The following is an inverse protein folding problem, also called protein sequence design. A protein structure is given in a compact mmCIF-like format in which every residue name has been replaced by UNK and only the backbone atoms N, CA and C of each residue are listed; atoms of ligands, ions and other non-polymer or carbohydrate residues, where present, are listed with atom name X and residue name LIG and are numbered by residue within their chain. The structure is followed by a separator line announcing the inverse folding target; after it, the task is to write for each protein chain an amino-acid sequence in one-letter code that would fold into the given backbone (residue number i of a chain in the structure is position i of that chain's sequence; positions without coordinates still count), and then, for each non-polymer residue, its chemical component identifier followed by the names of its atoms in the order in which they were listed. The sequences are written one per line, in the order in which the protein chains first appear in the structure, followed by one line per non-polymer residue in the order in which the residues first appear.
data_IF_872259542795
#
_entry.id   IF_872259542795
#
_cell.length_a   1.000
_cell.length_b   1.000
_cell.length_c   1.000
_cell.angle_alpha   90.00
_cell.angle_beta   90.00
_cell.angle_gamma   90.00
#
_symmetry.space_group_name_H-M   'P 1'
#
loop_
_entity.id
_entity.type
_entity.pdbx_description
1 polymer ?
#
# COMPACT_ATOMS: atom_id res chain seq x y z
N UNK A 1 50.24 27.71 53.22
CA UNK A 1 48.77 28.06 52.55
C UNK A 1 49.39 26.93 51.58
N UNK A 2 48.57 26.39 51.33
CA UNK A 2 48.63 25.08 49.60
C UNK A 2 48.94 26.43 48.40
N UNK A 3 49.87 26.16 47.49
CA UNK A 3 49.62 27.02 46.06
C UNK A 3 48.56 26.87 45.50
N UNK A 4 48.58 27.71 44.49
CA UNK A 4 46.75 27.62 44.03
C UNK A 4 46.95 26.53 42.83
N UNK A 5 47.91 25.81 42.58
CA UNK A 5 47.63 24.49 41.52
C UNK A 5 47.27 23.81 42.32
N UNK A 6 47.69 22.93 43.97
CA UNK A 6 46.98 22.16 44.28
C UNK A 6 45.42 22.14 44.65
N UNK A 7 45.22 23.48 45.12
CA UNK A 7 44.05 23.83 45.61
C UNK A 7 42.78 23.49 44.27
N UNK A 8 43.26 23.77 42.92
CA UNK A 8 42.46 23.43 41.87
C UNK A 8 42.74 21.98 41.36
N UNK A 9 43.33 21.62 41.86
CA UNK A 9 43.07 19.84 41.58
C UNK A 9 42.27 19.12 42.06
N UNK A 10 42.15 19.58 43.67
CA UNK A 10 41.58 18.93 44.67
C UNK A 10 40.36 20.07 44.47
N UNK A 11 39.63 20.99 43.67
CA UNK A 11 38.46 21.44 42.70
C UNK A 11 37.96 20.26 42.29
N UNK A 12 38.83 20.43 41.40
CA UNK A 12 38.93 19.22 40.10
C UNK A 12 38.41 17.68 40.27
N UNK A 13 39.28 17.25 41.30
CA UNK A 13 39.23 15.75 41.90
C UNK A 13 37.92 15.62 42.52
N UNK A 14 37.43 16.10 43.25
CA UNK A 14 36.14 16.66 43.95
C UNK A 14 35.03 16.22 42.68
N UNK A 15 35.55 17.43 41.82
CA UNK A 15 33.95 17.15 40.58
C UNK A 15 33.53 15.93 39.88
N UNK A 16 35.11 15.16 40.05
CA UNK A 16 35.13 14.40 39.14
C UNK A 16 34.48 13.10 39.74
N UNK A 17 34.72 12.83 41.78
CA UNK A 17 34.57 12.56 42.10
C UNK A 17 32.65 12.37 42.50
N UNK A 18 32.11 13.63 42.63
CA UNK A 18 30.79 13.64 42.98
C UNK A 18 30.44 13.40 40.99
N UNK A 19 30.64 13.73 39.97
CA UNK A 19 30.00 13.25 38.54
C UNK A 19 30.31 11.57 38.24
N UNK A 20 30.98 11.01 38.94
CA UNK A 20 31.35 9.55 38.71
C UNK A 20 30.15 9.05 39.61
N UNK A 21 29.75 9.50 40.97
CA UNK A 21 28.45 8.98 41.71
C UNK A 21 27.75 9.54 41.13
N UNK A 22 26.87 10.35 40.29
CA UNK A 22 26.22 11.05 40.05
C UNK A 22 25.78 9.79 38.80
N UNK A 23 26.70 9.37 37.63
CA UNK A 23 26.77 8.35 37.18
C UNK A 23 26.50 6.92 37.20
N UNK A 24 27.33 6.65 38.71
CA UNK A 24 27.12 5.12 39.33
C UNK A 24 25.49 5.15 39.64
N UNK A 25 25.13 6.13 40.46
CA UNK A 25 23.83 6.64 40.54
C UNK A 25 22.46 6.09 39.52
N UNK A 26 22.74 6.91 38.55
CA UNK A 26 22.33 7.13 37.00
C UNK A 26 22.02 5.37 36.49
N UNK A 27 23.35 4.69 36.25
CA UNK A 27 23.03 3.65 36.05
C UNK A 27 22.32 2.24 36.94
N UNK A 28 22.61 2.73 38.09
CA UNK A 28 21.82 1.57 39.30
C UNK A 28 20.41 2.19 38.87
N UNK A 29 20.21 3.55 38.63
CA UNK A 29 18.73 4.03 39.08
C UNK A 29 17.85 2.89 37.70
N UNK A 30 18.73 2.95 36.15
CA UNK A 30 18.03 2.52 35.44
C UNK A 30 18.12 0.91 35.31
N UNK A 31 19.16 0.32 35.90
CA UNK A 31 18.87 -0.95 36.14
C UNK A 31 17.94 -1.41 36.95
N UNK A 32 17.31 -0.42 38.09
CA UNK A 32 16.26 -0.94 38.97
C UNK A 32 14.98 -0.84 37.91
N UNK A 33 14.81 0.33 37.27
CA UNK A 33 13.92 1.12 35.94
C UNK A 33 13.69 -0.56 35.36
N UNK A 34 15.09 -1.18 34.86
CA UNK A 34 14.58 -2.08 34.22
C UNK A 34 14.24 -3.35 34.28
N UNK A 35 14.83 -3.85 35.31
CA UNK A 35 14.37 -4.67 36.42
C UNK A 35 12.82 -4.88 36.75
N UNK A 36 12.27 -4.08 37.35
CA UNK A 36 11.04 -3.51 37.92
C UNK A 36 10.13 -3.70 36.54
N UNK A 37 10.26 -3.13 35.30
CA UNK A 37 9.56 -3.72 34.49
C UNK A 37 9.62 -4.79 33.38
N UNK A 38 10.56 -5.95 33.74
CA UNK A 38 10.61 -6.95 32.76
C UNK A 38 10.25 -8.17 34.03
N UNK A 39 9.98 -7.59 35.64
CA UNK A 39 9.47 -8.58 36.49
C UNK A 39 7.59 -8.10 36.03
N UNK A 40 7.29 -6.99 35.74
CA UNK A 40 6.26 -6.41 35.77
C UNK A 40 5.63 -6.80 34.79
N UNK A 41 6.08 -7.20 33.34
CA UNK A 41 5.93 -7.78 32.40
C UNK A 41 5.50 -9.42 32.29
N UNK A 42 6.63 -9.94 33.05
CA UNK A 42 6.37 -11.54 33.54
C UNK A 42 5.07 -11.72 34.40
N UNK A 43 5.00 -10.55 35.47
CA UNK A 43 3.67 -10.93 36.27
C UNK A 43 2.56 -11.29 35.76
N UNK A 44 2.35 -9.95 34.30
CA UNK A 44 1.16 -9.81 33.88
C UNK A 44 1.05 -10.47 32.56
N UNK A 45 2.14 -11.72 32.43
CA UNK A 45 2.13 -12.11 31.17
C UNK A 45 2.52 -13.36 31.55
N UNK A 46 2.28 -14.11 32.45
CA UNK A 46 2.75 -15.62 32.72
C UNK A 46 3.94 -16.67 31.30
N UNK A 47 3.18 -16.22 30.41
CA UNK A 47 3.27 -17.11 29.34
C UNK A 47 3.79 -16.40 28.20
N UNK A 48 3.86 -15.63 28.76
CA UNK A 48 4.93 -14.55 27.51
C UNK A 48 3.55 -14.53 26.56
N UNK A 49 3.66 -13.09 25.55
CA UNK A 49 2.88 -12.88 24.50
C UNK A 49 2.43 -13.97 23.52
N UNK A 50 0.98 -14.12 23.25
CA UNK A 50 0.70 -15.40 22.22
C UNK A 50 1.22 -14.84 20.50
N UNK A 51 1.78 -15.56 19.89
CA UNK A 51 2.30 -15.53 18.72
C UNK A 51 1.69 -14.16 17.78
N UNK A 52 0.45 -14.26 17.84
CA UNK A 52 -0.66 -13.33 17.14
C UNK A 52 -0.54 -11.75 17.73
N UNK A 53 -0.19 -11.71 19.30
CA UNK A 53 -0.02 -10.43 20.43
C UNK A 53 1.64 -9.80 19.94
N UNK A 54 2.27 -10.35 19.45
CA UNK A 54 3.72 -9.72 19.24
C UNK A 54 3.76 -9.29 18.06
N UNK A 55 4.03 -8.22 18.49
CA UNK A 55 3.88 -6.66 17.69
C UNK A 55 4.90 -7.09 16.66
N UNK A 56 5.63 -7.76 16.51
CA UNK A 56 7.26 -8.31 15.52
C UNK A 56 6.61 -8.89 14.25
N UNK A 57 5.55 -10.21 15.16
CA UNK A 57 4.99 -11.15 14.24
C UNK A 57 3.91 -9.94 13.30
N UNK A 58 2.97 -9.55 13.93
CA UNK A 58 2.42 -8.69 13.63
C UNK A 58 2.65 -7.57 12.09
N UNK A 59 3.76 -6.89 12.50
CA UNK A 59 4.00 -5.70 11.71
C UNK A 59 4.81 -6.33 10.13
N UNK A 60 5.23 -7.86 10.38
CA UNK A 60 5.84 -8.66 9.36
C UNK A 60 4.75 -9.61 8.82
N UNK A 61 3.66 -10.12 9.19
CA UNK A 61 2.26 -10.05 8.75
C UNK A 61 1.63 -9.39 7.83
N UNK A 62 1.74 -7.94 8.27
CA UNK A 62 0.75 -6.82 8.02
C UNK A 62 1.84 -6.53 6.88
N UNK A 63 3.31 -6.40 6.21
CA UNK A 63 4.53 -6.37 4.99
C UNK A 63 3.94 -7.24 4.20
N UNK A 64 3.58 -8.57 4.38
CA UNK A 64 3.12 -9.64 3.59
C UNK A 64 1.97 -9.49 3.14
N UNK A 65 0.46 -8.88 3.80
CA UNK A 65 -0.28 -8.33 3.14
C UNK A 65 -0.26 -7.53 2.48
N UNK A 66 0.44 -6.11 2.87
CA UNK A 66 0.71 -5.07 1.62
C UNK A 66 1.33 -5.38 0.32
N UNK A 67 2.04 -6.25 0.75
CA UNK A 67 2.87 -7.10 -0.61
C UNK A 67 2.14 -7.92 -1.74
N UNK A 68 1.13 -8.29 -1.09
CA UNK A 68 0.13 -9.34 -1.61
C UNK A 68 -1.17 -8.09 -2.18
N UNK A 69 -1.39 -6.86 -1.26
CA UNK A 69 -2.40 -6.27 -1.94
C UNK A 69 -1.68 -5.62 -3.05
N UNK A 70 -0.59 -4.97 -2.87
CA UNK A 70 0.25 -4.35 -4.29
C UNK A 70 -0.37 -5.20 -5.81
N UNK A 71 0.62 -6.22 -5.35
CA UNK A 71 0.65 -7.35 -6.83
C UNK A 71 -0.44 -7.26 -7.23
N UNK A 72 -1.70 -7.61 -6.55
CA UNK A 72 -3.18 -8.12 -7.08
C UNK A 72 -3.67 -6.15 -7.28
N UNK A 73 -3.63 -5.27 -7.25
CA UNK A 73 -3.88 -3.90 -7.96
C UNK A 73 -2.63 -3.92 -9.10
N UNK A 74 -1.41 -4.37 -9.22
CA UNK A 74 -1.05 -4.11 -10.29
C UNK A 74 -1.72 -5.41 -11.46
N UNK A 75 -2.24 -6.48 -10.91
CA UNK A 75 -2.49 -7.39 -12.11
C UNK A 75 -3.74 -6.97 -12.31
N UNK A 76 -4.79 -6.45 -11.71
CA UNK A 76 -5.92 -5.73 -11.94
C UNK A 76 -5.79 -5.09 -13.00
N UNK A 77 -4.97 -3.61 -12.97
CA UNK A 77 -4.68 -2.91 -13.77
C UNK A 77 -4.10 -3.33 -15.37
N UNK A 78 -3.49 -4.34 -15.45
CA UNK A 78 -2.74 -4.75 -16.11
C UNK A 78 -4.02 -5.50 -17.31
N UNK A 79 -4.94 -6.32 -15.98
CA UNK A 79 -6.41 -7.10 -16.69
C UNK A 79 -7.92 -6.29 -17.55
N UNK A 80 -7.39 -4.71 -16.51
CA UNK A 80 -8.60 -3.76 -17.39
C UNK A 80 -7.81 -3.10 -17.85
N UNK A 81 -6.55 -2.81 -18.11
CA UNK A 81 -5.84 -2.52 -19.52
C UNK A 81 -5.89 -3.31 -20.95
N UNK A 82 -5.56 -4.78 -20.67
CA UNK A 82 -5.79 -5.20 -21.95
C UNK A 82 -7.13 -5.51 -22.44
N UNK A 83 -8.05 -5.88 -21.19
CA UNK A 83 -9.87 -6.05 -21.63
C UNK A 83 -10.09 -4.40 -22.26
N UNK A 84 -9.75 -3.12 -22.09
CA UNK A 84 -10.16 -2.31 -22.53
C UNK A 84 -9.78 -1.98 -24.31
N UNK A 85 -8.46 -2.46 -24.58
CA UNK A 85 -7.96 -2.63 -25.85
C UNK A 85 -8.37 -3.82 -26.24
N UNK A 86 -8.60 -4.95 -25.88
CA UNK A 86 -9.29 -6.11 -26.48
C UNK A 86 -11.22 -5.70 -27.35
N UNK A 87 -11.99 -4.68 -25.84
CA UNK A 87 -13.14 -4.49 -26.25
C UNK A 87 -12.87 -3.51 -27.87
N UNK A 88 -12.16 -2.68 -27.74
CA UNK A 88 -11.45 -1.30 -28.85
C UNK A 88 -11.22 -2.19 -29.83
N UNK A 89 -10.41 -3.11 -30.40
CA UNK A 89 -10.40 -3.85 -31.29
C UNK A 89 -11.37 -4.77 -31.39
N UNK A 90 -12.16 -5.07 -31.13
CA UNK A 90 -13.34 -5.94 -31.13
C UNK A 90 -14.49 -4.77 -32.23
N UNK A 91 -14.61 -3.99 -31.22
CA UNK A 91 -15.26 -2.81 -31.91
C UNK A 91 -14.95 -2.20 -33.22
N UNK A 92 -13.60 -1.80 -33.10
CA UNK A 92 -13.26 -1.32 -34.77
C UNK A 92 -13.06 -2.74 -35.77
N UNK A 93 -12.90 -3.75 -35.24
CA UNK A 93 -12.99 -5.06 -36.61
C UNK A 93 -14.61 -4.92 -36.75
N UNK A 94 -15.14 -4.96 -35.98
CA UNK A 94 -17.03 -4.77 -36.63
C UNK A 94 -17.58 -3.83 -36.92
N UNK A 95 -17.46 -2.63 -37.05
CA UNK A 95 -17.23 -1.29 -37.49
C UNK A 95 -16.77 -1.80 -38.90
N UNK A 96 -15.47 -2.23 -39.23
CA UNK A 96 -14.89 -2.02 -40.36
C UNK A 96 -15.75 -3.45 -41.04
N UNK A 97 -16.07 -4.79 -40.80
CA UNK A 97 -16.66 -5.70 -41.32
C UNK A 97 -18.38 -4.83 -41.62
N UNK A 98 -18.99 -4.75 -40.95
CA UNK A 98 -20.71 -3.87 -40.94
C UNK A 98 -20.22 -3.00 -42.70
N UNK A 99 -19.01 -2.13 -42.17
CA UNK A 99 -18.99 -1.38 -43.78
C UNK A 99 -18.43 -2.15 -44.87
N UNK A 100 -17.77 -3.18 -44.83
CA UNK A 100 -18.11 -4.04 -45.49
C UNK A 100 -18.68 -4.36 -46.29
N UNK A 101 -19.48 -4.86 -46.00
CA UNK A 101 -20.49 -5.66 -45.79
C UNK A 101 -21.92 -4.66 -46.70
N UNK A 102 -21.79 -3.49 -46.00
CA UNK A 102 -22.25 -2.28 -46.46
C UNK A 102 -21.99 -2.33 -48.02
N UNK A 103 -20.87 -2.37 -48.35
CA UNK A 103 -20.15 -1.97 -49.58
C UNK A 103 -20.60 -3.10 -50.50
N UNK A 104 -20.64 -4.71 -50.15
CA UNK A 104 -20.91 -5.34 -50.67
C UNK A 104 -22.43 -5.67 -51.66
N UNK A 105 -23.14 -5.07 -50.10
CA UNK A 105 -24.66 -5.37 -50.94
C UNK A 105 -24.90 -3.42 -51.75
N UNK A 106 -24.50 -2.73 -51.68
CA UNK A 106 -24.79 -1.80 -52.46
C UNK A 106 -23.90 -2.62 -53.93
N UNK A 107 -22.92 -2.93 -54.63
CA UNK A 107 -22.36 -3.31 -55.60
C UNK A 107 -23.47 -4.84 -55.97
N UNK A 108 -24.02 -5.46 -55.25
CA UNK A 108 -24.66 -6.20 -55.47
C UNK A 108 -25.95 -5.96 -55.67
N UNK A 109 -27.06 -5.33 -55.66
CA UNK A 109 -28.29 -4.26 -56.21
C UNK A 109 -29.02 -5.16 -54.94
N UNK A 110 -28.46 -5.64 -54.15
CA UNK A 110 -29.67 -6.26 -52.79
C UNK A 110 -30.12 -5.11 -51.85
N UNK A 111 -31.44 -5.07 -52.08
CA UNK A 111 -32.08 -4.32 -51.20
C UNK A 111 -32.51 -4.91 -50.15
N UNK A 112 -31.98 -4.35 -48.79
CA UNK A 112 -31.35 -4.45 -47.39
C UNK A 112 -32.88 -4.26 -46.68
N UNK A 113 -33.31 -5.11 -46.28
CA UNK A 113 -34.74 -4.52 -44.79
C UNK A 113 -33.42 -3.27 -43.70
N UNK A 114 -34.25 -2.60 -43.48
CA UNK A 114 -33.78 -1.61 -42.18
C UNK A 114 -33.39 -2.71 -41.51
N UNK A 115 -31.97 -2.27 -40.53
CA UNK A 115 -31.96 -2.91 -39.10
C UNK A 115 -32.99 -3.25 -38.18
N UNK A 116 -33.22 -3.56 -37.77
CA UNK A 116 -34.61 -4.01 -36.82
C UNK A 116 -33.77 -3.44 -35.31
N UNK A 117 -35.05 -2.56 -34.54
CA UNK A 117 -34.00 -1.84 -33.82
C UNK A 117 -33.45 -2.75 -32.63
N UNK A 118 -33.63 -3.99 -32.36
CA UNK A 118 -32.43 -4.80 -31.65
C UNK A 118 -31.07 -4.63 -32.11
N UNK A 119 -30.77 -4.66 -33.75
CA UNK A 119 -29.76 -4.62 -34.19
C UNK A 119 -29.34 -2.97 -34.25
N UNK A 120 -30.25 -2.19 -33.92
CA UNK A 120 -29.59 -0.69 -33.83
C UNK A 120 -29.18 -0.37 -32.32
N UNK A 121 -29.84 -1.01 -31.52
CA UNK A 121 -29.70 -0.48 -30.23
C UNK A 121 -28.03 -1.61 -29.74
N UNK A 122 -27.99 -2.39 -30.52
CA UNK A 122 -26.77 -3.45 -29.99
C UNK A 122 -25.73 -2.49 -30.94
N UNK A 123 -25.61 -1.79 -31.89
CA UNK A 123 -24.61 -0.98 -32.26
C UNK A 123 -24.72 0.13 -31.50
N UNK A 124 -25.49 0.86 -31.19
CA UNK A 124 -25.15 1.84 -30.38
C UNK A 124 -24.56 1.72 -28.95
N UNK A 125 -24.88 0.42 -28.25
CA UNK A 125 -24.46 0.05 -27.07
C UNK A 125 -22.61 -0.39 -27.15
N UNK A 126 -22.45 -1.23 -28.56
CA UNK A 126 -20.88 -0.91 -28.96
C UNK A 126 -20.40 -0.01 -29.21
N UNK A 127 -21.06 1.12 -29.51
CA UNK A 127 -20.53 2.92 -29.74
C UNK A 127 -20.62 3.36 -28.41
N UNK A 128 -21.82 3.39 -27.83
CA UNK A 128 -21.19 4.27 -26.38
C UNK A 128 -20.69 3.93 -25.19
N UNK A 129 -20.33 2.14 -25.10
CA UNK A 129 -20.05 2.15 -24.10
C UNK A 129 -18.32 2.49 -23.69
N UNK A 130 -18.33 3.72 -23.33
CA UNK A 130 -17.11 4.39 -22.33
C UNK A 130 -16.76 3.73 -21.30
N UNK A 131 -15.53 3.77 -21.14
CA UNK A 131 -15.49 2.77 -19.52
C UNK A 131 -15.72 3.17 -17.97
N UNK A 132 -16.81 4.18 -18.22
CA UNK A 132 -17.19 5.03 -16.95
C UNK A 132 -17.29 3.97 -15.53
N UNK A 133 -17.71 2.71 -15.78
CA UNK A 133 -18.16 1.81 -14.76
C UNK A 133 -16.97 1.45 -14.16
N UNK A 134 -15.54 1.38 -14.48
CA UNK A 134 -14.35 1.09 -14.38
C UNK A 134 -13.56 2.02 -13.54
N UNK A 135 -13.76 3.05 -14.31
CA UNK A 135 -12.58 3.94 -13.88
C UNK A 135 -13.32 4.98 -12.60
N UNK A 136 -14.75 5.22 -12.22
CA UNK A 136 -15.10 5.56 -10.61
C UNK A 136 -14.53 4.72 -9.93
N UNK A 137 -14.29 3.15 -9.77
CA UNK A 137 -13.51 2.12 -8.69
C UNK A 137 -12.46 2.53 -8.19
N UNK A 138 -11.36 2.99 -9.04
CA UNK A 138 -9.82 2.87 -9.54
C UNK A 138 -9.71 4.21 -8.46
N UNK A 139 -10.55 5.29 -8.53
CA UNK A 139 -9.74 6.66 -8.09
C UNK A 139 -10.25 6.60 -6.60
N UNK A 140 -10.98 6.09 -6.32
CA UNK A 140 -11.35 6.40 -4.63
C UNK A 140 -10.58 5.18 -3.73
N UNK A 141 -10.05 4.40 -4.26
CA UNK A 141 -9.37 2.96 -4.08
C UNK A 141 -8.02 3.44 -3.45
N UNK A 142 -7.02 4.32 -3.98
CA UNK A 142 -5.43 4.76 -3.70
C UNK A 142 -5.23 5.65 -3.03
N UNK A 143 -4.58 5.38 -1.55
CA UNK A 143 -3.95 6.08 -0.72
C UNK A 143 -3.31 7.07 -1.44
N UNK A 144 -2.70 8.16 -1.76
CA UNK A 144 -1.65 8.98 -2.09
C UNK A 144 -0.67 8.91 -0.75
N UNK A 145 0.38 8.01 -1.08
CA UNK A 145 1.44 8.43 0.22
C UNK A 145 2.04 9.84 0.03
N UNK A 146 1.69 10.20 0.97
CA UNK A 146 2.87 11.18 1.31
C UNK A 146 3.77 10.99 2.56
#
# INVERSE_FOLDING_TARGET
MPPPEECQLFNMETAVTTLETMFQKAESDLDYIQTTLEFEMMKRLPNGLAQEENHLVMIQQLSVVKLRFKTLCEQLQKISAERRESIRSIRATLAKTVKLVQEIQQHAGTEISSLTEEQQLAMQHLLYQTPEVIESLTEQNCPKEH
#
